data_IF_602348576355
#
_entry.id   IF_602348576355
#
_cell.length_a   1.000
_cell.length_b   1.000
_cell.length_c   1.000
_cell.angle_alpha   90.00
_cell.angle_beta   90.00
_cell.angle_gamma   90.00
#
_symmetry.space_group_name_H-M   'P 1'
#
loop_
_entity.id
_entity.type
_entity.pdbx_description
1 polymer ?
#
# COMPACT_ATOMS: atom_id res chain seq x y z
N UNK A 1 -3.09 12.52 -10.11
CA UNK A 1 -1.85 12.19 -9.81
C UNK A 1 -1.82 11.18 -11.53
N UNK A 2 -1.01 11.38 -11.81
CA UNK A 2 -0.51 10.57 -13.48
C UNK A 2 1.16 10.25 -13.22
N UNK A 3 1.29 8.49 -12.98
CA UNK A 3 2.90 8.01 -13.06
C UNK A 3 2.87 7.66 -14.24
N UNK A 4 3.98 7.70 -14.77
CA UNK A 4 4.32 6.50 -15.76
C UNK A 4 3.68 4.84 -15.46
N UNK A 5 4.27 4.88 -14.24
CA UNK A 5 4.18 3.93 -13.53
C UNK A 5 3.08 3.50 -12.68
N UNK A 6 1.58 2.93 -12.69
CA UNK A 6 0.43 3.16 -11.78
C UNK A 6 0.72 2.26 -10.64
N UNK A 7 1.82 1.25 -10.50
CA UNK A 7 2.33 0.02 -9.80
C UNK A 7 3.15 1.27 -8.38
N UNK A 8 3.94 1.99 -8.72
CA UNK A 8 4.94 2.81 -7.94
C UNK A 8 3.47 3.51 -6.59
N UNK A 9 2.24 3.65 -6.76
CA UNK A 9 1.26 4.28 -5.95
C UNK A 9 0.74 3.06 -5.37
N UNK A 10 1.59 2.57 -4.33
CA UNK A 10 0.94 1.75 -3.35
C UNK A 10 0.66 2.29 -1.80
N UNK A 11 -0.86 1.46 -1.65
CA UNK A 11 -1.62 1.59 -0.14
C UNK A 11 -1.07 0.92 0.68
N UNK A 12 0.40 0.36 0.62
CA UNK A 12 -0.31 -1.12 1.77
C UNK A 12 1.91 -1.34 1.70
N UNK A 13 1.81 -1.58 3.49
CA UNK A 13 3.28 -1.52 3.95
C UNK A 13 4.30 -2.57 3.62
N UNK A 14 5.50 -1.73 3.27
CA UNK A 14 6.62 -3.05 2.71
C UNK A 14 7.61 -3.65 3.97
N UNK A 15 6.80 -4.93 5.12
CA UNK A 15 7.87 -5.15 5.92
C UNK A 15 8.48 -6.68 5.33
N UNK A 16 9.54 -6.98 5.97
CA UNK A 16 10.14 -8.22 5.48
C UNK A 16 10.52 -8.71 4.19
N UNK A 17 10.28 -7.82 3.26
CA UNK A 17 10.41 -7.68 1.71
C UNK A 17 9.34 -8.49 0.62
N UNK A 18 7.95 -7.87 1.87
CA UNK A 18 6.30 -8.27 1.33
C UNK A 18 5.86 -7.15 1.50
N UNK A 19 4.59 -6.92 0.56
CA UNK A 19 3.76 -5.84 0.70
C UNK A 19 2.86 -6.36 1.30
N UNK A 20 2.47 -5.48 2.76
CA UNK A 20 1.49 -6.06 3.26
C UNK A 20 -0.03 -5.31 3.85
N UNK A 21 -1.05 -5.32 4.10
CA UNK A 21 -2.14 -4.66 4.58
C UNK A 21 -2.35 -4.88 6.07
N UNK A 22 -2.83 -4.24 6.61
CA UNK A 22 -3.15 -4.45 8.38
C UNK A 22 -3.98 -5.32 8.31
N UNK A 23 -3.43 -6.30 9.57
CA UNK A 23 -4.06 -7.31 9.87
C UNK A 23 -5.62 -7.65 9.98
N UNK A 24 -6.03 -6.22 10.81
CA UNK A 24 -7.64 -6.01 11.05
C UNK A 24 -7.90 -5.55 9.67
N UNK A 25 -7.65 -5.39 9.03
CA UNK A 25 -7.94 -4.53 7.03
C UNK A 25 -8.33 -3.23 7.37
N UNK A 26 -7.91 -2.37 8.63
CA UNK A 26 -7.99 -1.08 8.81
C UNK A 26 -7.16 -0.05 8.14
N UNK A 27 -8.02 0.78 6.99
CA UNK A 27 -6.72 1.41 6.49
C UNK A 27 -6.43 3.45 7.06
N UNK A 28 -6.04 3.75 7.10
CA UNK A 28 -5.96 5.36 7.07
C UNK A 28 -7.10 5.63 6.52
N UNK A 29 -8.21 5.80 5.94
CA UNK A 29 -9.48 6.31 5.05
C UNK A 29 -10.51 6.30 6.43
N UNK A 30 -10.81 7.42 6.88
CA UNK A 30 -11.87 7.55 8.16
C UNK A 30 -13.03 8.28 6.53
#
# INVERSE_FOLDING_TARGET
MQLNNAALFRQQAYIDGQWLDADNGQTSIN
#
